data_IF_958075057844
#
_entry.id   IF_958075057844
#
_cell.length_a   1.000
_cell.length_b   1.000
_cell.length_c   1.000
_cell.angle_alpha   90.00
_cell.angle_beta   90.00
_cell.angle_gamma   90.00
#
_symmetry.space_group_name_H-M   'P 1'
#
loop_
_entity.id
_entity.type
_entity.pdbx_description
1 polymer ?
#
# COMPACT_ATOMS: atom_id res chain seq x y z
N UNK A 1 7.82 -0.05 -25.80
CA UNK A 1 6.47 -0.55 -25.56
C UNK A 1 5.43 0.28 -26.18
N UNK A 2 4.56 -0.59 -26.35
CA UNK A 2 3.39 -0.24 -27.28
C UNK A 2 2.77 0.62 -26.17
N UNK A 3 2.24 1.49 -26.55
CA UNK A 3 0.71 2.70 -26.12
C UNK A 3 -0.06 2.19 -26.41
N UNK A 4 -1.25 2.48 -26.06
CA UNK A 4 -3.08 2.20 -26.32
C UNK A 4 -2.93 3.30 -27.65
N UNK A 5 -4.12 3.01 -28.61
CA UNK A 5 -4.21 4.10 -29.49
C UNK A 5 -5.13 4.76 -29.35
N UNK A 6 -5.33 6.03 -29.13
CA UNK A 6 -5.43 7.48 -28.88
C UNK A 6 -7.15 7.00 -29.34
N UNK A 7 -8.05 7.31 -28.50
CA UNK A 7 -9.37 7.09 -28.54
C UNK A 7 -9.98 5.60 -28.91
N UNK A 8 -9.10 4.67 -28.66
CA UNK A 8 -9.56 3.60 -28.56
C UNK A 8 -10.70 2.96 -27.36
N UNK A 9 -11.39 2.10 -27.84
CA UNK A 9 -12.36 1.55 -26.58
C UNK A 9 -11.78 0.68 -25.68
N UNK A 10 -11.55 0.67 -24.71
CA UNK A 10 -11.36 -0.36 -23.42
C UNK A 10 -12.18 -0.86 -22.60
N UNK A 11 -12.47 -2.22 -23.27
CA UNK A 11 -13.42 -2.89 -21.51
C UNK A 11 -12.07 -3.67 -20.83
N UNK A 12 -12.86 -3.33 -19.11
CA UNK A 12 -11.90 -3.48 -18.09
C UNK A 12 -12.42 -4.33 -17.09
N UNK A 13 -12.39 -5.61 -17.12
CA UNK A 13 -12.99 -6.91 -16.15
C UNK A 13 -12.46 -7.06 -14.97
N UNK A 14 -12.98 -7.11 -13.92
CA UNK A 14 -12.75 -6.37 -12.53
C UNK A 14 -12.60 -4.93 -12.27
N UNK A 15 -13.23 -4.24 -13.07
CA UNK A 15 -12.93 -2.54 -12.78
C UNK A 15 -12.94 -1.89 -11.51
N UNK A 16 -13.65 -2.42 -10.38
CA UNK A 16 -13.72 -1.58 -9.26
C UNK A 16 -12.51 -2.22 -8.32
N UNK A 17 -11.63 -2.90 -8.78
CA UNK A 17 -10.78 -3.86 -7.89
C UNK A 17 -9.54 -2.79 -7.21
N UNK A 18 -9.04 -3.02 -6.74
CA UNK A 18 -8.00 -1.78 -6.53
C UNK A 18 -6.57 -1.65 -7.37
N UNK A 19 -5.91 -0.80 -7.65
CA UNK A 19 -5.33 -0.57 -9.28
C UNK A 19 -6.07 -0.51 -10.24
N UNK A 20 -7.44 -1.43 -10.73
CA UNK A 20 -7.88 -1.13 -12.01
C UNK A 20 -9.00 0.06 -11.89
N UNK A 21 -9.38 0.22 -11.21
CA UNK A 21 -10.15 1.41 -10.86
C UNK A 21 -9.48 2.68 -11.29
N UNK A 22 -8.57 3.10 -10.30
CA UNK A 22 -7.28 4.34 -10.94
C UNK A 22 -6.96 4.28 -12.33
N UNK A 23 -6.46 2.84 -13.21
CA UNK A 23 -6.31 3.27 -14.12
C UNK A 23 -7.21 3.51 -15.57
N UNK A 24 -8.48 3.23 -14.90
CA UNK A 24 -9.83 3.08 -15.64
C UNK A 24 -9.86 5.00 -15.97
N UNK A 25 -10.09 5.47 -14.77
CA UNK A 25 -9.93 7.04 -14.02
C UNK A 25 -8.45 7.73 -15.17
N UNK A 26 -7.83 7.40 -14.66
CA UNK A 26 -6.96 7.24 -15.84
C UNK A 26 -7.14 7.62 -17.64
N UNK A 27 -7.61 6.50 -17.88
CA UNK A 27 -7.62 6.25 -19.01
C UNK A 27 -8.50 7.28 -19.80
N UNK A 28 -9.70 7.26 -18.98
CA UNK A 28 -11.45 8.22 -18.99
C UNK A 28 -10.61 9.44 -18.89
N UNK A 29 -9.68 10.10 -18.35
CA UNK A 29 -9.35 11.68 -18.02
C UNK A 29 -8.22 11.79 -19.27
N UNK A 30 -7.74 10.40 -19.98
CA UNK A 30 -7.06 11.03 -21.46
C UNK A 30 -7.54 10.44 -22.68
N UNK A 31 -9.17 10.52 -22.55
CA UNK A 31 -9.90 10.48 -23.47
C UNK A 31 -10.33 8.91 -24.47
N UNK A 32 -9.49 8.15 -23.37
CA UNK A 32 -9.93 6.84 -23.95
C UNK A 32 -11.90 6.31 -23.63
N UNK A 33 -12.50 6.05 -24.75
CA UNK A 33 -13.88 5.44 -24.05
C UNK A 33 -13.89 4.24 -23.31
N UNK A 34 -14.23 4.23 -22.12
CA UNK A 34 -13.55 2.99 -20.78
C UNK A 34 -15.26 2.82 -20.36
N UNK A 35 -15.14 0.99 -20.54
CA UNK A 35 -15.95 0.45 -20.12
C UNK A 35 -15.54 -0.76 -19.42
N UNK A 36 -16.17 -1.32 -18.24
CA UNK A 36 -16.01 -2.39 -17.12
C UNK A 36 -16.81 -3.20 -16.32
N UNK A 37 -16.61 -4.33 -15.96
CA UNK A 37 -17.67 -5.26 -15.11
C UNK A 37 -16.83 -5.26 -13.90
N UNK A 38 -17.67 -5.52 -12.74
CA UNK A 38 -17.50 -6.34 -11.49
C UNK A 38 -18.29 -7.16 -11.02
N UNK A 39 -18.01 -8.34 -10.09
CA UNK A 39 -18.96 -9.11 -9.92
C UNK A 39 -20.57 -8.65 -8.93
N UNK A 40 -19.66 -7.75 -8.28
CA UNK A 40 -21.03 -6.87 -7.18
C UNK A 40 -20.57 -5.48 -6.97
N UNK A 41 -21.87 -5.00 -7.06
CA UNK A 41 -22.13 -2.83 -6.76
C UNK A 41 -21.64 -3.07 -6.13
N UNK A 42 -20.67 -2.23 -6.47
CA UNK A 42 -19.97 -1.67 -5.12
C UNK A 42 -19.93 0.53 -5.27
N UNK A 43 -19.48 1.09 -4.07
CA UNK A 43 -19.25 2.41 -3.92
C UNK A 43 -17.82 2.91 -5.12
N UNK A 44 -17.02 1.81 -5.61
CA UNK A 44 -16.10 2.25 -6.54
C UNK A 44 -16.93 2.00 -7.81
N UNK A 45 -17.52 1.00 -8.35
CA UNK A 45 -18.23 1.13 -9.27
C UNK A 45 -19.35 2.18 -9.57
N UNK A 46 -19.79 2.39 -8.73
CA UNK A 46 -20.93 4.11 -8.91
C UNK A 46 -20.33 5.23 -8.96
N UNK A 47 -18.78 5.07 -8.32
CA UNK A 47 -17.82 6.47 -8.45
C UNK A 47 -17.69 6.78 -9.52
N UNK A 48 -16.98 5.06 -10.20
CA UNK A 48 -16.87 5.10 -12.06
C UNK A 48 -17.66 5.71 -12.72
N UNK A 49 -19.23 5.27 -12.86
CA UNK A 49 -19.93 5.22 -13.50
C UNK A 49 -20.54 6.99 -13.69
N UNK A 50 -20.68 6.97 -12.14
CA UNK A 50 -20.50 9.15 -12.50
C UNK A 50 -19.57 10.00 -12.83
N UNK A 51 -18.41 9.33 -13.08
CA UNK A 51 -17.31 9.59 -14.03
C UNK A 51 -17.66 9.51 -15.57
N UNK A 52 -18.58 9.05 -16.04
CA UNK A 52 -18.82 8.64 -17.29
C UNK A 52 -18.21 7.66 -17.76
N UNK A 53 -17.70 6.78 -16.77
CA UNK A 53 -17.20 5.14 -17.52
C UNK A 53 -18.47 3.93 -17.66
N UNK A 54 -18.56 3.24 -18.29
CA UNK A 54 -19.73 2.23 -18.61
C UNK A 54 -19.77 1.68 -17.65
N UNK A 55 -20.12 1.32 -16.70
CA UNK A 55 -20.14 0.14 -15.76
C UNK A 55 -20.85 -0.87 -15.47
N UNK A 56 -20.74 -2.46 -15.45
CA UNK A 56 -21.63 -3.29 -15.51
C UNK A 56 -21.18 -4.06 -13.99
N UNK A 57 -23.00 -4.60 -12.98
CA UNK A 57 -22.60 -5.23 -12.04
C UNK A 57 -22.89 -6.93 -13.19
N UNK A 58 -21.87 -8.02 -12.71
CA UNK A 58 -22.20 -9.20 -13.48
C UNK A 58 -21.29 -9.08 -14.48
N UNK A 59 -20.99 -10.62 -14.97
CA UNK A 59 -19.73 -10.71 -15.76
C UNK A 59 -20.84 -11.01 -17.50
N UNK A 60 -20.42 -10.76 -18.34
CA UNK A 60 -21.42 -11.61 -19.60
C UNK A 60 -20.97 -11.01 -20.80
N UNK A 61 -20.53 -11.76 -21.59
CA UNK A 61 -19.01 -11.64 -23.09
C UNK A 61 -19.88 -10.73 -24.05
N UNK A 62 -21.14 -10.02 -24.12
CA UNK A 62 -21.78 -9.15 -24.92
C UNK A 62 -21.34 -7.63 -24.21
N UNK A 63 -21.10 -7.53 -23.03
CA UNK A 63 -20.98 -6.21 -21.98
C UNK A 63 -19.14 -5.81 -22.38
N UNK A 64 -18.03 -6.42 -23.40
CA UNK A 64 -17.00 -6.23 -24.09
C UNK A 64 -17.38 -5.69 -25.69
N UNK A 65 -18.64 -5.56 -25.62
CA UNK A 65 -19.05 -4.66 -26.95
C UNK A 65 -17.50 -4.91 -28.26
N UNK A 66 -17.27 -3.50 -28.71
CA UNK A 66 -16.26 -3.52 -30.12
C UNK A 66 -15.14 -3.02 -29.29
N UNK A 67 -14.84 -3.11 -28.27
CA UNK A 67 -13.63 -2.99 -27.40
C UNK A 67 -11.97 -3.35 -28.16
N UNK A 68 -11.64 -2.71 -28.44
CA UNK A 68 -10.10 -2.94 -29.24
C UNK A 68 -9.17 -3.58 -28.21
N UNK A 69 -9.17 -3.24 -27.02
CA UNK A 69 -8.52 -4.14 -25.31
C UNK A 69 -9.55 -4.53 -24.22
N UNK A 70 -9.02 -5.64 -23.76
CA UNK A 70 -9.65 -5.83 -23.04
C UNK A 70 -8.66 -6.00 -21.88
N UNK A 71 -9.34 -5.31 -20.91
CA UNK A 71 -7.79 -5.16 -19.41
C UNK A 71 -8.15 -6.15 -18.08
N UNK A 72 -7.22 -7.16 -17.92
CA UNK A 72 -7.99 -7.93 -16.81
C UNK A 72 -6.98 -7.77 -15.62
N UNK A 73 -7.29 -7.91 -14.65
CA UNK A 73 -6.88 -7.73 -13.24
C UNK A 73 -6.23 -9.85 -13.01
N UNK A 74 -5.48 -9.87 -11.92
CA UNK A 74 -4.65 -11.21 -12.26
C UNK A 74 -5.68 -12.03 -11.07
N UNK A 75 -7.26 -11.87 -10.53
CA UNK A 75 -7.91 -12.56 -9.79
C UNK A 75 -9.55 -12.72 -10.56
N UNK A 76 -9.04 -13.07 -12.12
CA UNK A 76 -9.93 -12.92 -12.95
C UNK A 76 -9.31 -14.36 -13.48
N UNK A 77 -10.32 -15.19 -13.37
CA UNK A 77 -10.67 -16.77 -13.91
C UNK A 77 -10.43 -16.77 -15.70
N UNK A 78 -10.05 -17.98 -16.21
CA UNK A 78 -10.04 -18.31 -17.32
C UNK A 78 -11.51 -18.42 -18.12
N UNK A 79 -12.38 -18.68 -17.23
CA UNK A 79 -13.98 -19.39 -17.67
C UNK A 79 -14.46 -18.17 -17.70
N UNK A 80 -14.17 -17.19 -16.94
CA UNK A 80 -14.42 -15.49 -17.41
C UNK A 80 -15.47 -15.53 -18.46
N UNK A 81 -16.76 -14.86 -18.63
CA UNK A 81 -17.30 -15.21 -19.94
C UNK A 81 -16.97 -14.16 -20.83
N UNK A 82 -16.69 -12.60 -20.16
CA UNK A 82 -16.00 -11.53 -21.27
C UNK A 82 -14.42 -12.18 -21.27
N UNK A 83 -13.80 -12.61 -20.99
CA UNK A 83 -12.57 -12.78 -21.07
C UNK A 83 -12.73 -13.92 -22.12
N UNK A 84 -13.85 -14.84 -21.94
CA UNK A 84 -13.59 -15.97 -23.83
C UNK A 84 -14.47 -15.56 -24.68
N UNK A 85 -15.00 -14.50 -24.69
CA UNK A 85 -15.71 -13.53 -25.34
C UNK A 85 -14.90 -12.73 -26.14
N UNK A 86 -13.96 -12.12 -25.56
CA UNK A 86 -12.15 -11.39 -25.71
C UNK A 86 -11.59 -12.22 -26.84
N UNK A 87 -11.45 -13.61 -25.86
CA UNK A 87 -10.48 -14.55 -26.63
C UNK A 87 -11.15 -15.10 -28.59
N UNK A 88 -12.20 -15.39 -27.65
CA UNK A 88 -12.78 -15.59 -29.37
C UNK A 88 -12.85 -14.91 -30.25
N UNK A 89 -13.24 -13.63 -29.90
CA UNK A 89 -13.48 -12.24 -31.20
C UNK A 89 -11.42 -11.69 -31.92
N UNK A 90 -10.34 -12.30 -31.18
CA UNK A 90 -9.31 -12.18 -31.23
C UNK A 90 -8.50 -10.94 -30.43
N UNK A 91 -9.81 -10.18 -29.65
CA UNK A 91 -9.27 -9.32 -29.08
C UNK A 91 -8.10 -8.75 -28.02
N UNK A 92 -7.00 -7.63 -28.02
CA UNK A 92 -5.90 -7.80 -27.22
C UNK A 92 -6.22 -7.81 -25.98
N UNK A 93 -6.11 -9.10 -25.12
CA UNK A 93 -5.92 -8.75 -23.96
C UNK A 93 -4.47 -8.35 -23.22
N UNK A 94 -4.87 -7.40 -22.21
CA UNK A 94 -4.27 -6.44 -21.65
C UNK A 94 -4.18 -7.04 -20.00
N UNK A 95 -3.12 -7.24 -19.13
CA UNK A 95 -2.98 -7.69 -18.33
C UNK A 95 -2.79 -6.04 -17.12
N UNK A 96 -3.71 -6.29 -15.65
CA UNK A 96 -3.40 -4.79 -15.12
C UNK A 96 -2.41 -4.06 -15.37
N UNK A 97 -0.87 -4.60 -14.86
CA UNK A 97 0.16 -4.01 -14.97
C UNK A 97 1.03 -3.65 -16.05
N UNK A 98 0.24 -4.09 -16.76
CA UNK A 98 0.43 -3.91 -18.54
C UNK A 98 0.36 -2.71 -19.02
N UNK A 99 -1.19 -2.98 -18.55
CA UNK A 99 -2.02 -1.53 -19.25
C UNK A 99 -1.43 0.09 -18.11
N UNK A 100 -1.22 -0.28 -17.20
CA UNK A 100 -0.63 0.70 -16.10
C UNK A 100 1.01 1.04 -16.86
N UNK A 101 1.85 -0.03 -17.03
CA UNK A 101 2.60 0.25 -18.51
C UNK A 101 2.72 1.15 -19.12
N UNK A 102 1.78 1.37 -20.06
CA UNK A 102 1.23 1.70 -21.24
C UNK A 102 0.55 3.23 -20.66
N UNK A 103 0.92 3.52 -19.69
CA UNK A 103 0.63 4.87 -19.30
C UNK A 103 1.08 5.85 -18.73
N UNK A 104 2.37 5.19 -18.82
CA UNK A 104 3.73 5.69 -18.04
C UNK A 104 4.58 6.69 -19.65
N UNK A 105 4.61 6.33 -20.58
CA UNK A 105 5.33 7.28 -21.38
C UNK A 105 4.79 8.54 -21.95
N UNK A 106 5.94 9.51 -21.44
CA UNK A 106 5.46 10.67 -21.79
C UNK A 106 5.46 11.72 -20.47
N UNK A 107 5.64 10.90 -19.56
CA UNK A 107 6.00 11.59 -18.55
C UNK A 107 7.39 11.13 -17.59
N UNK A 108 7.61 11.23 -16.89
CA UNK A 108 9.20 11.40 -15.81
C UNK A 108 8.57 10.56 -15.03
N UNK A 109 8.36 9.09 -15.40
CA UNK A 109 8.07 7.97 -14.15
C UNK A 109 8.29 7.55 -13.08
N UNK A 110 8.43 7.53 -11.79
CA UNK A 110 8.60 6.73 -10.65
C UNK A 110 8.01 5.88 -10.06
N UNK A 111 8.48 4.84 -10.46
CA UNK A 111 8.29 3.29 -9.08
C UNK A 111 8.84 2.99 -8.03
N UNK A 112 7.56 2.85 -6.95
CA UNK A 112 7.53 2.81 -5.48
C UNK A 112 7.62 1.45 -5.43
N UNK A 113 8.93 0.36 -5.45
CA UNK A 113 8.58 -1.06 -5.09
C UNK A 113 9.69 -1.41 -3.70
N UNK A 114 9.76 -2.81 -3.25
CA UNK A 114 10.32 -3.65 -2.09
C UNK A 114 9.10 -4.20 -1.21
N UNK A 115 9.00 -4.71 -0.58
CA UNK A 115 8.15 -5.71 0.03
C UNK A 115 7.18 -4.69 0.99
N UNK A 116 7.28 -3.87 1.77
CA UNK A 116 6.75 -3.17 2.67
C UNK A 116 6.89 -1.62 2.30
N UNK A 117 5.62 -0.94 2.52
CA UNK A 117 5.78 0.66 2.76
C UNK A 117 5.36 1.17 1.56
N UNK A 118 5.11 0.68 -0.09
CA UNK A 118 5.39 0.81 -1.36
C UNK A 118 4.07 2.06 -1.38
N UNK A 119 2.97 2.20 -0.74
CA UNK A 119 1.79 2.71 -0.76
C UNK A 119 1.80 3.96 -0.29
N UNK A 120 2.23 3.55 1.07
CA UNK A 120 2.74 5.33 1.88
C UNK A 120 3.78 6.06 1.24
N UNK A 121 4.61 5.06 0.67
CA UNK A 121 5.67 5.71 0.07
C UNK A 121 5.19 6.66 -0.95
N UNK A 122 4.46 5.57 -1.87
CA UNK A 122 3.84 6.44 -3.08
C UNK A 122 3.66 7.70 -2.82
N UNK A 123 2.63 7.56 -1.85
CA UNK A 123 1.04 8.35 -1.26
C UNK A 123 2.19 9.89 -0.96
N UNK A 124 2.90 9.17 -0.15
CA UNK A 124 3.96 10.75 0.27
C UNK A 124 4.35 11.34 -1.39
N UNK A 125 4.97 10.48 -2.17
CA UNK A 125 5.73 11.02 -3.53
C UNK A 125 4.98 12.09 -3.92
N UNK A 126 3.66 11.32 -4.42
CA UNK A 126 2.62 12.30 -5.29
C UNK A 126 1.76 13.51 -4.82
N UNK A 127 1.68 13.09 -2.84
CA UNK A 127 1.88 14.24 -2.39
C UNK A 127 2.63 15.60 -2.43
N UNK A 128 3.56 15.48 -2.01
CA UNK A 128 4.81 15.97 -2.17
C UNK A 128 5.13 16.83 -3.53
N UNK A 129 5.03 16.03 -4.65
CA UNK A 129 4.89 16.59 -5.99
C UNK A 129 3.56 17.86 -5.70
N UNK A 130 2.59 17.27 -5.71
CA UNK A 130 1.29 18.27 -5.43
C UNK A 130 1.58 19.24 -4.53
N UNK A 131 1.99 19.22 -3.35
CA UNK A 131 2.32 20.59 -2.71
C UNK A 131 3.75 21.62 -3.25
N UNK A 132 4.26 20.48 -3.70
CA UNK A 132 5.18 21.75 -4.79
C UNK A 132 4.54 22.52 -6.70
N UNK A 133 3.32 22.40 -6.28
CA UNK A 133 3.01 22.60 -7.55
C UNK A 133 3.41 21.93 -8.83
N UNK A 134 3.46 20.71 -8.77
CA UNK A 134 4.22 20.34 -9.75
C UNK A 134 2.75 18.97 -10.29
N UNK A 135 1.63 19.40 -9.87
CA UNK A 135 0.39 18.29 -10.03
C UNK A 135 0.87 16.96 -11.20
N UNK A 136 0.87 15.83 -10.80
CA UNK A 136 1.85 14.58 -10.51
C UNK A 136 0.25 13.84 -10.97
N UNK A 137 0.51 12.70 -11.95
CA UNK A 137 -0.14 11.66 -12.34
C UNK A 137 0.20 10.65 -11.34
N UNK A 138 -0.88 9.62 -10.66
CA UNK A 138 -0.37 8.98 -9.97
C UNK A 138 -1.47 7.44 -10.14
N UNK A 139 -1.03 6.51 -9.50
CA UNK A 139 -1.91 5.30 -9.51
C UNK A 139 -0.82 4.32 -8.01
N UNK A 140 -1.99 4.51 -6.92
CA UNK A 140 -1.44 4.13 -5.74
C UNK A 140 -2.56 3.36 -5.41
N UNK A 141 -2.05 2.18 -4.40
CA UNK A 141 -3.24 0.93 -3.43
C UNK A 141 -4.09 1.67 -2.88
N UNK A 142 -4.16 2.73 -2.36
CA UNK A 142 -5.21 3.39 -0.85
C UNK A 142 -5.07 4.71 -1.72
N UNK A 143 -6.61 5.37 -1.16
CA UNK A 143 -6.30 7.04 -1.45
C UNK A 143 -5.65 7.87 -0.28
N UNK A 144 -5.03 8.70 -1.02
CA UNK A 144 -4.07 9.70 -0.49
C UNK A 144 -5.23 10.64 0.55
N UNK A 145 -4.80 10.55 1.88
CA UNK A 145 -6.12 10.99 3.21
C UNK A 145 -6.31 12.64 2.30
N UNK A 146 -5.29 13.31 2.26
CA UNK A 146 -5.01 14.89 1.95
C UNK A 146 -5.83 14.91 0.29
N UNK A 147 -5.92 14.28 -0.66
CA UNK A 147 -6.28 14.43 -1.83
C UNK A 147 -7.45 13.81 -2.12
N UNK A 148 -8.02 12.69 -1.18
CA UNK A 148 -9.14 11.96 -1.31
C UNK A 148 -9.35 10.87 -2.71
N UNK A 149 -8.18 10.71 -3.25
CA UNK A 149 -8.44 9.95 -4.14
C UNK A 149 -6.69 8.74 -4.18
N UNK A 150 -7.08 7.47 -4.89
CA UNK A 150 -5.44 6.79 -4.92
C UNK A 150 -5.30 7.01 -6.60
N UNK A 151 -5.68 7.71 -7.61
CA UNK A 151 -5.48 7.78 -8.55
C UNK A 151 -5.74 9.35 -9.78
N UNK A 152 -4.94 9.58 -10.21
CA UNK A 152 -4.77 10.66 -10.71
C UNK A 152 -4.01 11.24 -12.34
N UNK A 153 -5.03 11.74 -13.73
CA UNK A 153 -4.15 12.44 -14.26
C UNK A 153 -4.08 13.58 -13.77
N UNK A 154 -2.42 14.05 -14.21
CA UNK A 154 -2.38 15.80 -13.71
C UNK A 154 -1.22 15.98 -15.12
N UNK A 155 -1.42 17.56 -15.27
CA UNK A 155 -1.25 18.09 -16.09
C UNK A 155 0.58 17.89 -16.13
N UNK A 156 1.32 17.45 -14.90
CA UNK A 156 3.15 17.78 -14.73
C UNK A 156 3.32 17.15 -15.72
N UNK A 157 4.74 16.74 -15.22
CA UNK A 157 5.54 16.04 -16.61
C UNK A 157 5.92 14.64 -15.40
N UNK A 158 5.37 14.64 -14.31
CA UNK A 158 6.15 13.14 -13.13
C UNK A 158 4.07 12.40 -13.24
N UNK A 159 4.77 10.80 -13.00
CA UNK A 159 4.29 10.03 -12.96
C UNK A 159 4.19 9.18 -11.89
N UNK A 160 3.47 9.18 -10.84
CA UNK A 160 4.24 8.41 -9.55
C UNK A 160 3.12 6.44 -9.59
N UNK A 161 3.73 5.66 -9.60
CA UNK A 161 3.31 4.36 -9.68
C UNK A 161 3.71 3.58 -8.33
N UNK A 162 3.03 2.75 -7.87
CA UNK A 162 2.97 1.73 -6.84
C UNK A 162 3.44 0.53 -7.46
N UNK A 163 4.30 0.03 -7.11
CA UNK A 163 5.33 -1.34 -7.97
C UNK A 163 5.10 -2.64 -6.99
N UNK A 164 4.04 -3.31 -7.79
CA UNK A 164 3.59 -4.59 -6.78
C UNK A 164 4.91 -5.76 -7.60
N UNK A 165 5.62 -6.32 -6.49
CA UNK A 165 6.07 -7.32 -6.71
C UNK A 165 5.91 -8.90 -6.67
N UNK A 166 4.60 -9.07 -6.67
CA UNK A 166 4.03 -10.08 -5.81
C UNK A 166 3.86 -10.98 -6.96
N UNK A 167 3.36 -10.43 -8.22
CA UNK A 167 3.59 -11.78 -9.46
C UNK A 167 4.34 -11.29 -10.78
N UNK A 168 5.81 -10.12 -10.41
CA UNK A 168 6.35 -10.07 -10.76
C UNK A 168 6.31 -8.72 -12.22
N UNK A 169 5.13 -8.27 -12.43
CA UNK A 169 4.82 -7.89 -13.64
C UNK A 169 5.09 -6.40 -13.51
N UNK A 170 5.89 -5.90 -12.38
CA UNK A 170 6.23 -4.76 -12.19
C UNK A 170 7.74 -4.40 -13.31
N UNK A 171 7.96 -5.90 -13.57
CA UNK A 171 9.41 -5.46 -14.55
C UNK A 171 8.80 -4.74 -16.33
N UNK A 172 7.57 -4.84 -16.28
CA UNK A 172 6.98 -3.90 -17.57
C UNK A 172 6.99 -2.47 -17.13
N UNK A 173 7.39 -1.92 -16.27
CA UNK A 173 6.77 -0.50 -16.15
C UNK A 173 8.10 0.73 -16.59
N UNK A 174 9.66 -0.68 -16.36
CA UNK A 174 10.80 0.53 -17.46
C UNK A 174 10.98 2.04 -16.68
N UNK A 175 10.80 2.10 -15.27
CA UNK A 175 10.93 3.46 -14.76
C UNK A 175 11.98 4.31 -14.45
N UNK A 176 11.88 5.69 -14.86
CA UNK A 176 12.72 6.46 -15.45
C UNK A 176 13.75 6.42 -13.93
N UNK A 177 12.74 6.86 -12.61
CA UNK A 177 13.39 6.83 -11.27
C UNK A 177 12.53 5.71 -10.62
N UNK A 178 13.52 5.26 -9.56
CA UNK A 178 12.53 4.00 -8.30
C UNK A 178 13.08 4.26 -7.24
N UNK A 179 12.65 3.75 -6.46
CA UNK A 179 12.53 3.16 -4.70
C UNK A 179 12.54 2.48 -4.83
N UNK A 180 13.54 1.40 -3.60
CA UNK A 180 13.49 0.42 -3.01
C UNK A 180 13.51 0.58 -1.30
N UNK A 181 12.33 0.32 -0.87
CA UNK A 181 11.94 0.29 0.68
C UNK A 181 13.45 -0.70 1.40
N UNK A 182 12.61 -1.52 0.98
CA UNK A 182 13.03 -2.84 1.66
C UNK A 182 12.90 -4.24 0.59
N UNK A 183 13.28 -5.24 1.37
CA UNK A 183 13.23 -6.79 0.85
C UNK A 183 13.22 -7.96 1.62
N UNK A 184 12.16 -8.49 1.65
CA UNK A 184 11.55 -9.38 2.62
C UNK A 184 11.06 -10.56 1.80
N UNK A 185 10.92 -11.96 2.50
CA UNK A 185 10.26 -12.82 2.26
C UNK A 185 8.59 -12.84 1.88
N UNK A 186 7.81 -12.21 1.22
CA UNK A 186 6.34 -12.66 1.20
C UNK A 186 5.89 -13.11 0.13
N UNK A 187 4.63 -13.37 -0.21
CA UNK A 187 3.97 -13.80 -1.23
C UNK A 187 4.27 -15.01 -1.56
N UNK A 188 4.33 -16.09 -0.38
CA UNK A 188 4.74 -17.25 -0.13
C UNK A 188 4.03 -18.16 -1.37
N UNK A 189 2.81 -18.10 -1.80
CA UNK A 189 2.13 -18.16 -2.67
C UNK A 189 2.68 -18.66 -3.90
N UNK A 190 3.35 -17.28 -4.62
CA UNK A 190 4.17 -17.15 -5.78
C UNK A 190 5.68 -17.41 -5.80
N UNK A 191 6.71 -16.95 -4.52
CA UNK A 191 7.77 -17.67 -4.09
C UNK A 191 8.12 -18.40 -3.06
N UNK A 192 9.09 -19.51 -3.19
CA UNK A 192 9.08 -20.33 -2.59
C UNK A 192 10.63 -19.89 -1.64
N UNK A 193 11.31 -18.80 -2.08
CA UNK A 193 12.50 -18.22 -0.95
C UNK A 193 12.65 -17.33 -1.49
N UNK A 194 13.33 -16.41 -0.47
CA UNK A 194 14.00 -14.81 -0.68
C UNK A 194 14.81 -15.08 -1.55
N UNK A 195 15.88 -15.63 -2.44
CA UNK A 195 16.29 -15.36 -3.51
C UNK A 195 15.68 -15.20 -4.67
N UNK A 196 14.89 -16.00 -4.85
CA UNK A 196 13.60 -15.74 -5.72
C UNK A 196 13.30 -13.99 -5.94
N UNK A 197 12.76 -13.46 -4.67
CA UNK A 197 12.39 -12.03 -4.53
C UNK A 197 13.38 -11.21 -5.39
N UNK A 198 14.74 -11.30 -4.32
CA UNK A 198 16.16 -10.71 -4.45
C UNK A 198 15.97 -10.54 -6.31
N UNK A 199 16.31 -11.69 -6.48
CA UNK A 199 16.60 -11.85 -8.12
C UNK A 199 15.76 -11.47 -8.92
N UNK A 200 14.21 -11.23 -8.38
CA UNK A 200 13.29 -10.67 -9.30
C UNK A 200 13.80 -8.82 -8.95
N UNK A 201 14.22 -8.78 -7.81
CA UNK A 201 14.63 -6.85 -7.62
C UNK A 201 15.37 -6.62 -8.55
N UNK A 202 16.92 -7.69 -8.71
CA UNK A 202 17.88 -7.51 -9.68
C UNK A 202 17.26 -7.12 -11.07
N UNK A 203 16.38 -7.74 -11.35
CA UNK A 203 15.63 -7.59 -12.95
C UNK A 203 15.04 -6.79 -13.05
N UNK A 204 14.32 -6.30 -11.64
CA UNK A 204 13.47 -4.93 -11.78
C UNK A 204 14.51 -3.65 -12.08
N UNK A 205 15.47 -3.31 -11.21
CA UNK A 205 16.58 -2.24 -11.44
C UNK A 205 17.44 -2.40 -12.41
N UNK A 206 17.44 -3.78 -13.34
CA UNK A 206 18.10 -3.50 -14.43
C UNK A 206 17.13 -2.93 -15.30
N UNK A 207 15.55 -2.38 -15.38
CA UNK A 207 15.03 -2.03 -15.90
C UNK A 207 14.86 -0.36 -16.21
N UNK A 208 15.26 0.20 -14.85
CA UNK A 208 15.11 1.40 -14.57
C UNK A 208 16.31 1.96 -15.69
N UNK A 209 15.51 3.48 -15.73
CA UNK A 209 16.85 4.59 -16.56
C UNK A 209 17.88 5.23 -16.47
N UNK A 210 17.32 5.79 -15.08
CA UNK A 210 17.87 7.06 -14.51
C UNK A 210 18.76 6.72 -13.15
N UNK A 211 17.66 6.79 -11.78
CA UNK A 211 17.92 6.48 -11.10
C UNK A 211 17.68 5.67 -9.93
N UNK A 212 18.23 4.98 -9.05
CA UNK A 212 17.41 4.44 -8.14
C UNK A 212 18.08 4.35 -6.41
N UNK A 213 16.75 4.76 -5.63
CA UNK A 213 17.18 5.29 -4.22
C UNK A 213 16.78 4.26 -3.64
N UNK A 214 17.97 3.49 -2.69
CA UNK A 214 17.85 2.14 -1.86
C UNK A 214 18.10 2.54 -0.12
N UNK A 215 17.55 1.87 0.30
CA UNK A 215 17.33 1.60 1.43
C UNK A 215 18.50 1.31 2.36
N UNK A 216 19.44 1.66 2.87
CA UNK A 216 21.04 1.54 3.47
C UNK A 216 20.67 0.40 4.60
N UNK A 217 19.47 0.77 5.68
CA UNK A 217 18.95 0.38 6.24
C UNK A 217 18.60 -1.53 6.52
N UNK A 218 18.02 -1.55 5.18
CA UNK A 218 17.40 -2.63 5.19
C UNK A 218 19.06 -3.72 3.87
N UNK A 219 19.48 -4.91 4.81
CA UNK A 219 20.95 -5.86 4.26
C UNK A 219 20.33 -5.84 2.92
N UNK A 220 19.43 -6.51 2.89
CA UNK A 220 19.30 -7.14 0.81
C UNK A 220 18.87 -6.09 -0.27
N UNK A 221 17.98 -5.30 0.21
CA UNK A 221 18.03 -3.78 -0.51
C UNK A 221 19.22 -3.25 -0.90
N UNK A 222 20.29 -3.04 0.03
CA UNK A 222 21.69 -2.24 0.03
C UNK A 222 22.38 -3.20 -0.71
N UNK A 223 22.48 -4.57 -1.08
CA UNK A 223 23.20 -5.61 -1.48
C UNK A 223 22.78 -5.58 -2.60
N UNK A 224 21.28 -4.97 -3.28
CA UNK A 224 21.51 -5.45 -4.81
C UNK A 224 22.16 -4.31 -5.77
N UNK A 225 22.52 -5.87 -6.72
CA UNK A 225 23.48 -5.04 -7.65
C UNK A 225 22.77 -3.82 -8.18
N UNK A 226 23.51 -2.78 -8.69
CA UNK A 226 22.89 -1.53 -9.89
C UNK A 226 23.91 -1.18 -11.08
N UNK A 227 23.18 -1.37 -12.10
CA UNK A 227 23.91 -1.11 -13.26
C UNK A 227 24.79 -0.01 -13.28
N UNK A 228 26.34 -0.23 -14.16
CA UNK A 228 27.22 0.67 -14.05
C UNK A 228 26.37 2.42 -14.62
N UNK A 229 24.81 2.38 -15.10
CA UNK A 229 24.57 3.39 -16.36
C UNK A 229 23.74 4.04 -15.29
N UNK A 230 22.97 3.33 -14.00
CA UNK A 230 22.05 3.85 -13.35
C UNK A 230 22.81 4.13 -11.83
N UNK A 231 22.17 5.94 -11.52
CA UNK A 231 22.43 6.37 -10.22
C UNK A 231 22.06 5.38 -9.10
N UNK A 232 23.25 5.00 -8.16
CA UNK A 232 22.38 4.54 -7.02
C UNK A 232 22.45 5.80 -6.12
N UNK A 233 21.33 5.99 -5.12
CA UNK A 233 21.32 6.96 -4.27
C UNK A 233 20.75 5.88 -2.85
N UNK A 234 21.80 6.42 -1.73
CA UNK A 234 21.11 4.99 -0.10
C UNK A 234 20.58 6.23 0.67
N UNK A 235 20.02 5.63 1.55
CA UNK A 235 19.47 6.40 2.66
C UNK A 235 18.88 5.76 3.91
N UNK A 236 19.18 6.04 4.48
CA UNK A 236 18.60 5.55 5.98
C UNK A 236 19.57 6.20 7.36
N UNK A 237 19.79 5.49 8.75
CA UNK A 237 20.35 5.64 9.67
C UNK A 237 22.23 5.48 9.65
N UNK A 238 22.57 4.40 8.69
CA UNK A 238 24.23 4.87 8.51
C UNK A 238 24.50 5.88 7.98
N UNK A 239 26.09 6.52 8.67
CA UNK A 239 26.87 7.17 8.41
C UNK A 239 27.25 7.16 7.17
N UNK A 240 26.84 6.16 6.35
CA UNK A 240 27.65 5.46 4.92
C UNK A 240 26.58 5.71 4.00
N UNK A 241 25.36 6.14 4.00
CA UNK A 241 24.19 6.76 3.38
C UNK A 241 24.66 7.92 2.36
N UNK A 242 24.13 8.13 1.42
CA UNK A 242 23.64 9.21 0.77
C UNK A 242 23.16 10.41 1.96
N UNK A 243 21.92 10.11 1.95
CA UNK A 243 21.14 10.97 2.59
C UNK A 243 20.67 10.33 4.48
N UNK A 244 21.46 10.74 5.20
CA UNK A 244 21.49 10.18 6.67
C UNK A 244 20.21 11.04 7.47
N UNK A 245 19.62 10.00 8.14
CA UNK A 245 18.56 10.23 8.99
C UNK A 245 19.51 10.25 10.35
N UNK A 246 19.12 11.01 11.38
CA UNK A 246 19.63 11.47 12.26
C UNK A 246 18.24 11.90 13.60
N UNK A 247 18.35 11.83 14.67
CA UNK A 247 17.64 12.83 15.83
C UNK A 247 15.95 12.45 15.59
N UNK A 248 16.08 11.15 15.42
CA UNK A 248 14.39 10.51 15.64
C UNK A 248 13.66 11.14 16.25
N UNK A 249 12.31 11.73 16.61
CA UNK A 249 11.23 12.23 17.95
C UNK A 249 10.38 11.50 17.47
N UNK A 250 9.68 11.02 18.32
CA UNK A 250 8.22 10.92 17.91
C UNK A 250 7.60 11.98 19.01
N UNK A 251 6.43 12.58 18.30
CA UNK A 251 5.78 13.49 18.53
C UNK A 251 3.96 13.84 18.56
N UNK A 252 3.25 13.91 19.76
CA UNK A 252 1.83 14.06 20.22
C UNK A 252 0.76 13.88 18.60
N UNK A 253 1.96 14.14 17.87
CA UNK A 253 0.55 14.66 16.21
C UNK A 253 1.79 13.99 15.09
N UNK A 254 2.61 12.92 15.17
CA UNK A 254 3.60 12.54 14.07
C UNK A 254 5.01 12.08 14.78
N UNK A 255 5.49 12.41 14.04
CA UNK A 255 7.45 12.51 13.75
C UNK A 255 8.05 13.42 13.27
N UNK A 256 9.33 13.83 14.19
CA UNK A 256 10.71 14.48 13.52
C UNK A 256 11.45 13.90 13.70
N UNK A 257 12.56 14.51 12.21
CA UNK A 257 14.18 13.90 12.23
C UNK A 257 15.12 14.36 11.69
N UNK A 258 16.22 14.35 11.74
CA UNK A 258 16.97 15.51 11.08
C UNK A 258 17.19 14.48 9.82
N UNK A 259 17.34 15.52 8.47
CA UNK A 259 18.41 14.49 7.15
C UNK A 259 19.15 15.00 7.13
N UNK A 260 20.42 14.98 6.45
CA UNK A 260 21.56 15.51 6.10
C UNK A 260 22.05 14.51 4.95
N UNK A 261 22.48 15.54 3.49
CA UNK A 261 22.85 14.95 2.25
C UNK A 261 24.70 15.26 2.71
N UNK A 262 25.53 14.22 2.64
CA UNK A 262 26.61 13.47 2.35
C UNK A 262 27.58 14.74 2.31
N UNK A 263 27.57 15.50 3.01
CA UNK A 263 29.30 16.45 2.53
C UNK A 263 27.98 17.63 2.40
N UNK A 264 26.87 18.07 2.50
CA UNK A 264 26.10 18.96 1.71
C UNK A 264 24.75 19.24 3.07
N UNK A 265 24.32 20.14 3.14
CA UNK A 265 23.11 20.96 4.13
C UNK A 265 22.45 19.50 4.79
N UNK A 266 22.22 20.15 6.07
CA UNK A 266 21.26 19.49 6.98
C UNK A 266 19.54 20.18 6.92
N UNK A 267 18.65 19.67 7.25
CA UNK A 267 17.60 19.95 6.82
C UNK A 267 16.91 19.21 8.00
N UNK A 268 15.63 20.06 9.01
CA UNK A 268 14.11 19.40 9.60
C UNK A 268 13.30 18.61 8.87
N UNK A 269 12.89 17.23 9.15
CA UNK A 269 11.81 16.68 8.11
C UNK A 269 10.67 16.72 9.83
N UNK A 270 9.73 16.94 9.12
CA UNK A 270 8.11 16.85 9.64
C UNK A 270 7.13 15.92 9.16
N UNK A 271 6.88 14.90 9.48
CA UNK A 271 5.65 14.01 9.68
C UNK A 271 4.50 14.78 10.55
N UNK A 272 3.11 14.70 9.76
CA UNK A 272 2.01 14.31 11.01
C UNK A 272 1.90 12.60 10.75
N UNK A 273 2.39 11.94 10.64
CA UNK A 273 1.97 10.14 10.52
C UNK A 273 3.09 9.66 11.75
N UNK A 274 2.78 8.57 12.56
CA UNK A 274 3.59 8.13 13.23
C UNK A 274 4.28 7.59 12.75
N UNK A 275 5.40 6.93 13.65
CA UNK A 275 6.01 5.44 13.13
C UNK A 275 7.96 5.41 12.28
N UNK A 276 8.69 5.22 13.28
CA UNK A 276 9.94 5.54 12.33
C UNK A 276 10.08 5.03 10.77
N UNK A 277 9.72 3.83 10.65
CA UNK A 277 9.36 3.28 8.89
C UNK A 277 8.53 4.39 8.19
N UNK A 278 8.08 5.69 8.49
CA UNK A 278 7.27 6.78 8.25
C UNK A 278 8.66 7.57 8.01
N UNK A 279 9.43 7.71 8.66
CA UNK A 279 10.61 8.40 8.65
C UNK A 279 11.49 8.08 7.43
N UNK A 280 11.86 6.38 7.17
CA UNK A 280 12.29 6.02 6.24
C UNK A 280 11.58 6.15 5.21
N UNK A 281 10.85 6.24 4.94
CA UNK A 281 9.75 6.28 3.63
C UNK A 281 9.64 7.30 3.18
N UNK A 282 9.45 8.95 4.11
CA UNK A 282 9.90 10.19 4.10
C UNK A 282 11.37 10.74 3.16
N UNK A 283 12.25 9.71 3.89
CA UNK A 283 13.45 9.71 3.47
C UNK A 283 13.81 9.46 2.03
N UNK A 284 12.95 8.17 1.93
CA UNK A 284 13.35 7.75 0.47
C UNK A 284 13.23 8.40 -0.61
N UNK A 285 11.73 9.51 -0.29
CA UNK A 285 10.80 9.78 -1.31
C UNK A 285 11.72 11.61 -1.38
N UNK A 286 12.41 12.33 -0.05
CA UNK A 286 13.44 13.14 -0.44
C UNK A 286 14.35 13.02 -1.15
N UNK A 287 15.19 11.92 -0.94
CA UNK A 287 16.45 11.52 -1.83
C UNK A 287 15.99 11.10 -3.33
N UNK A 288 14.62 10.78 -3.70
CA UNK A 288 14.48 10.63 -4.88
C UNK A 288 13.97 12.37 -5.73
N UNK A 289 13.70 13.10 -4.75
CA UNK A 289 13.41 14.86 -4.96
C UNK A 289 14.70 15.41 -5.51
N UNK A 290 15.51 14.97 -4.74
CA UNK A 290 17.02 15.59 -5.04
C UNK A 290 17.53 15.37 -6.18
N UNK A 291 17.28 13.44 -6.73
CA UNK A 291 17.78 12.51 -7.78
C UNK A 291 17.20 13.53 -8.79
N UNK A 292 16.08 13.59 -8.34
CA UNK A 292 15.49 14.78 -10.05
C UNK A 292 15.98 15.92 -9.90
N UNK A 293 16.82 16.99 -8.90
CA UNK A 293 16.66 17.71 -9.29
C UNK A 293 16.49 19.07 -8.57
N UNK A 294 15.22 18.44 -7.20
CA UNK A 294 14.33 19.53 -6.47
C UNK A 294 15.60 19.65 -5.69
N UNK A 295 15.22 21.04 -4.71
CA UNK A 295 15.95 21.32 -3.25
C UNK A 295 15.45 20.70 -2.12
N UNK A 296 16.48 19.94 -1.31
CA UNK A 296 16.04 19.20 -0.34
C UNK A 296 15.57 19.71 1.25
N UNK A 297 15.51 21.11 1.03
CA UNK A 297 15.01 21.75 1.62
C UNK A 297 13.31 21.73 1.26
N UNK A 298 13.22 22.21 -0.03
CA UNK A 298 11.93 22.57 -0.52
C UNK A 298 10.93 21.04 -0.51
N UNK A 299 11.79 20.06 -0.89
CA UNK A 299 11.26 18.54 -0.15
C UNK A 299 11.07 17.96 0.94
N UNK A 300 11.82 18.41 1.59
CA UNK A 300 11.43 18.30 3.42
C UNK A 300 10.35 19.20 3.95
N UNK A 301 10.29 20.37 3.69
CA UNK A 301 8.75 20.76 3.23
C UNK A 301 7.69 20.18 3.23
N UNK A 302 7.57 20.26 2.00
CA UNK A 302 6.77 19.71 0.60
C UNK A 302 5.97 18.49 1.57
N UNK A 303 6.71 17.77 1.95
CA UNK A 303 6.35 16.26 2.41
C UNK A 303 5.48 16.46 3.41
N UNK A 304 5.96 17.44 4.41
CA UNK A 304 5.04 18.05 5.50
C UNK A 304 4.05 17.71 5.17
N UNK A 305 3.02 17.76 4.22
CA UNK A 305 2.11 18.10 3.53
C UNK A 305 1.15 16.89 3.64
N UNK A 306 2.06 15.99 4.22
CA UNK A 306 1.33 14.38 3.67
C UNK A 306 0.44 14.28 5.27
N UNK A 307 -0.54 13.13 4.73
CA UNK A 307 -1.58 13.22 6.13
C UNK A 307 -2.02 11.70 6.32
N UNK A 308 -1.05 11.10 5.62
CA UNK A 308 -1.62 9.22 5.53
C UNK A 308 -2.00 9.11 4.18
N UNK A 309 -2.51 7.83 4.14
CA UNK A 309 -3.35 7.03 3.12
C UNK A 309 -4.09 6.27 3.91
N UNK A 310 -5.17 6.00 3.43
CA UNK A 310 -6.36 5.16 4.04
C UNK A 310 -5.66 3.55 4.35
N UNK A 311 -6.09 3.07 5.12
CA UNK A 311 -6.08 2.32 5.97
C UNK A 311 -4.31 1.99 6.58
N UNK A 312 -3.84 3.11 6.62
CA UNK A 312 -2.32 2.60 7.17
C UNK A 312 -2.05 4.06 8.44
N UNK A 313 -2.34 2.94 9.52
CA UNK A 313 -2.57 3.92 10.89
C UNK A 313 -3.30 4.85 11.11
N UNK A 314 -4.58 5.00 10.30
CA UNK A 314 -5.79 5.53 9.75
C UNK A 314 -6.71 5.44 11.12
N UNK A 315 -6.70 6.92 12.03
CA UNK A 315 -7.22 7.02 12.86
C UNK A 315 -9.02 7.24 12.36
N UNK A 316 -9.53 6.26 13.02
CA UNK A 316 -11.31 6.24 12.66
C UNK A 316 -12.44 7.17 13.54
N UNK A 317 -11.73 7.17 14.54
CA UNK A 317 -12.42 8.07 15.52
C UNK A 317 -11.70 8.25 17.42
N UNK A 318 -12.47 9.03 17.64
CA UNK A 318 -12.28 8.84 19.48
C UNK A 318 -13.54 9.04 19.41
N UNK A 319 -13.78 7.83 20.50
CA UNK A 319 -14.81 7.99 21.99
C UNK A 319 -14.30 7.72 23.25
N UNK A 320 -14.92 8.86 24.03
CA UNK A 320 -14.61 8.98 25.13
C UNK A 320 -13.12 8.50 25.80
N UNK A 321 -11.98 9.17 24.64
CA UNK A 321 -10.60 9.09 25.24
C UNK A 321 -10.16 7.75 24.80
N UNK A 322 -11.43 7.61 24.21
CA UNK A 322 -10.34 6.03 23.45
C UNK A 322 -10.18 6.14 21.76
N UNK A 323 -9.36 5.88 21.54
CA UNK A 323 -8.84 6.34 20.13
C UNK A 323 -9.24 4.63 19.21
N UNK A 324 -9.73 4.64 18.24
CA UNK A 324 -9.78 3.58 17.13
C UNK A 324 -8.98 3.56 15.87
N UNK A 325 -7.98 2.96 15.69
CA UNK A 325 -7.20 3.11 14.46
C UNK A 325 -7.52 1.92 13.21
N UNK A 326 -7.26 2.50 12.26
CA UNK A 326 -7.03 1.03 11.49
C UNK A 326 -5.92 0.92 10.47
N UNK A 327 -5.64 -0.19 10.39
CA UNK A 327 -4.26 -0.17 9.39
C UNK A 327 -3.99 -1.95 8.88
N UNK A 328 -3.92 -1.58 7.49
CA UNK A 328 -3.49 -2.65 6.41
C UNK A 328 -2.51 -3.85 6.55
N UNK A 329 -1.67 -3.60 7.76
CA UNK A 329 -0.84 -4.66 8.04
C UNK A 329 -1.04 -5.73 8.08
N UNK A 330 0.04 -6.94 7.71
CA UNK A 330 -0.75 -8.54 7.63
C UNK A 330 0.47 -9.12 7.12
N UNK A 331 1.61 -8.34 7.22
CA UNK A 331 3.03 -9.00 7.54
C UNK A 331 3.60 -8.94 9.00
N UNK A 332 4.27 -9.79 9.44
CA UNK A 332 4.72 -9.89 10.98
C UNK A 332 5.49 -8.50 11.25
N UNK A 333 6.22 -8.25 10.31
CA UNK A 333 6.76 -6.84 10.06
C UNK A 333 6.49 -5.82 10.43
N UNK A 334 4.71 -5.56 9.37
CA UNK A 334 4.14 -4.45 9.41
C UNK A 334 3.57 -4.21 10.80
N UNK A 335 3.29 -5.43 11.08
CA UNK A 335 2.62 -5.52 12.55
C UNK A 335 3.10 -5.20 14.07
N UNK A 336 4.54 -5.71 13.85
CA UNK A 336 5.15 -4.87 14.80
C UNK A 336 6.19 -3.51 14.33
N UNK A 337 6.03 -3.40 13.21
CA UNK A 337 6.17 -1.94 13.18
C UNK A 337 4.68 -0.77 13.39
N UNK A 338 3.71 -1.39 13.16
CA UNK A 338 2.29 -0.26 13.90
C UNK A 338 2.33 -0.38 15.38
N UNK A 339 2.55 -1.92 15.49
CA UNK A 339 2.41 -2.21 17.18
C UNK A 339 3.39 -0.95 17.57
N UNK A 340 4.24 -0.91 17.21
CA UNK A 340 5.70 -0.33 17.72
C UNK A 340 5.18 1.81 17.88
N UNK A 341 4.36 2.15 16.29
CA UNK A 341 3.93 2.83 16.23
C UNK A 341 3.27 3.62 17.46
N UNK A 342 1.99 2.58 17.44
CA UNK A 342 0.70 2.69 18.98
C UNK A 342 1.34 3.00 19.79
N UNK A 343 2.06 2.11 20.36
CA UNK A 343 2.92 1.95 21.82
C UNK A 343 3.64 3.62 22.03
N UNK A 344 4.08 4.03 20.50
CA UNK A 344 4.90 5.42 20.87
C UNK A 344 4.01 6.64 21.15
N UNK A 345 2.33 6.86 20.67
CA UNK A 345 1.48 7.64 20.84
C UNK A 345 0.66 7.48 22.00
N UNK A 346 0.77 6.32 22.59
CA UNK A 346 0.41 6.11 24.09
C UNK A 346 1.26 6.39 25.22
N UNK A 347 2.69 6.25 24.95
CA UNK A 347 3.46 6.79 25.68
C UNK A 347 3.99 8.19 25.97
N UNK A 348 3.63 8.89 24.43
CA UNK A 348 3.25 9.97 24.31
C UNK A 348 1.93 10.82 25.19
N UNK A 349 1.00 10.01 24.83
CA UNK A 349 -0.21 10.95 25.77
C UNK A 349 0.25 10.57 26.75
N UNK A 350 0.94 9.80 27.55
CA UNK A 350 1.32 9.64 29.12
C UNK A 350 0.49 8.52 30.09
N UNK A 351 -0.20 7.88 29.16
CA UNK A 351 -0.91 6.37 29.79
C UNK A 351 -1.75 5.81 28.91
N UNK A 352 -3.05 4.67 29.11
CA UNK A 352 -2.93 4.01 27.93
C UNK A 352 -2.73 2.83 27.79
N UNK A 353 -3.54 1.76 27.36
CA UNK A 353 -2.98 0.27 26.67
C UNK A 353 -3.98 0.05 25.29
N UNK A 354 -3.04 -0.72 25.04
CA UNK A 354 -2.94 -1.10 23.21
C UNK A 354 -3.95 -2.51 23.38
N UNK A 355 -4.79 -2.56 22.66
CA UNK A 355 -5.29 -3.44 21.90
C UNK A 355 -5.83 -3.43 20.37
N UNK A 356 -5.11 -4.89 20.15
CA UNK A 356 -5.48 -5.17 18.92
C UNK A 356 -6.20 -6.33 18.13
N UNK A 357 -7.16 -6.24 17.63
CA UNK A 357 -7.76 -6.98 16.62
C UNK A 357 -7.05 -7.36 15.41
N UNK A 358 -6.89 -8.26 15.03
CA UNK A 358 -5.81 -9.27 14.40
C UNK A 358 -6.47 -10.37 13.36
N UNK A 359 -6.72 -9.85 11.67
CA UNK A 359 -7.59 -10.99 10.74
C UNK A 359 -6.37 -11.17 10.50
N UNK A 360 -5.74 -12.61 10.43
CA UNK A 360 -4.78 -13.31 9.27
C UNK A 360 -5.50 -13.13 7.90
N UNK A 361 -4.83 -12.76 6.81
CA UNK A 361 -4.81 -12.69 5.35
C UNK A 361 -4.40 -13.71 4.60
N UNK A 362 -5.10 -14.61 3.99
CA UNK A 362 -4.35 -16.05 3.48
C UNK A 362 -4.12 -16.92 4.48
N UNK A 363 -4.45 -18.37 3.93
CA UNK A 363 -4.16 -19.20 4.42
C UNK A 363 -2.89 -20.06 4.08
N UNK A 364 -1.82 -19.11 3.41
CA UNK A 364 -0.67 -20.04 2.74
C UNK A 364 0.36 -18.70 3.50
N UNK A 365 0.03 -17.52 3.92
CA UNK A 365 0.60 -16.39 4.53
C UNK A 365 0.37 -16.89 6.01
N UNK A 366 -0.64 -17.58 6.45
CA UNK A 366 -0.98 -17.38 7.99
C UNK A 366 -0.15 -19.16 8.12
N UNK A 367 0.17 -20.04 7.42
CA UNK A 367 0.52 -21.07 7.32
C UNK A 367 2.26 -20.86 7.62
N UNK A 368 2.64 -20.18 6.56
CA UNK A 368 4.36 -19.81 6.94
C UNK A 368 4.59 -19.16 7.89
N UNK A 369 3.72 -17.87 8.62
CA UNK A 369 4.17 -16.80 10.05
C UNK A 369 3.30 -16.70 10.91
N UNK A 370 2.72 -18.18 11.29
CA UNK A 370 1.89 -18.37 12.43
C UNK A 370 2.74 -17.94 13.92
N UNK A 371 3.94 -18.54 13.78
CA UNK A 371 3.93 -17.84 14.64
C UNK A 371 5.20 -16.71 15.32
N UNK A 372 4.79 -16.18 14.05
CA UNK A 372 5.75 -14.66 13.72
C UNK A 372 4.79 -13.87 14.25
N UNK A 373 3.56 -14.02 13.86
CA UNK A 373 2.28 -13.20 14.27
C UNK A 373 2.31 -13.11 15.77
N UNK A 374 2.15 -14.57 16.13
CA UNK A 374 2.16 -14.54 17.77
C UNK A 374 2.89 -13.52 18.23
N UNK A 375 4.30 -13.70 17.92
CA UNK A 375 5.67 -12.73 18.39
C UNK A 375 5.33 -11.52 18.55
N UNK A 376 4.93 -10.85 17.15
CA UNK A 376 4.47 -9.43 16.85
C UNK A 376 3.37 -8.98 17.42
N UNK A 377 2.05 -10.04 17.90
CA UNK A 377 1.05 -9.58 18.80
C UNK A 377 1.22 -9.02 20.42
N UNK A 378 2.70 -10.14 20.61
CA UNK A 378 3.05 -9.75 22.04
C UNK A 378 3.10 -8.55 22.52
N UNK A 379 3.54 -7.50 21.39
CA UNK A 379 3.60 -6.25 21.73
C UNK A 379 2.46 -5.37 22.26
N UNK A 380 0.94 -5.89 22.18
CA UNK A 380 0.15 -5.55 22.26
C UNK A 380 -0.22 -5.84 24.24
N UNK A 381 -1.47 -4.99 24.75
CA UNK A 381 -1.69 -5.43 25.94
C UNK A 381 -2.64 -6.68 26.00
N UNK A 382 -3.72 -6.54 24.95
CA UNK A 382 -4.71 -7.65 24.47
C UNK A 382 -4.78 -7.77 23.37
N UNK A 383 -4.87 -8.99 22.48
CA UNK A 383 -5.05 -9.64 20.96
C UNK A 383 -5.85 -9.92 20.93
N UNK A 384 -6.88 -9.77 19.98
CA UNK A 384 -8.20 -10.31 19.39
C UNK A 384 -7.70 -10.71 18.25
N UNK A 385 -7.39 -12.34 18.09
CA UNK A 385 -7.72 -13.08 16.43
C UNK A 385 -8.88 -13.61 16.07
N UNK A 386 -8.84 -13.00 14.74
CA UNK A 386 -10.36 -13.23 14.44
C UNK A 386 -9.81 -14.61 13.39
N UNK A 387 -11.03 -14.33 12.84
CA UNK A 387 -10.88 -15.50 11.59
C UNK A 387 -10.04 -15.38 10.25
N UNK A 388 -9.13 -16.38 10.03
CA UNK A 388 -8.61 -16.03 8.09
C UNK A 388 -9.11 -15.63 7.44
N UNK A 389 -9.35 -14.37 6.57
CA UNK A 389 -9.65 -13.62 5.98
C UNK A 389 -9.12 -14.79 4.40
N UNK A 390 -9.93 -15.09 3.76
CA UNK A 390 -9.11 -16.71 2.79
C UNK A 390 -8.45 -15.94 1.32
N UNK A 391 -9.14 -14.64 1.01
CA UNK A 391 -9.16 -13.83 -0.33
C UNK A 391 -8.48 -14.60 -1.27
N UNK A 392 -9.40 -15.65 -1.48
CA UNK A 392 -10.27 -16.34 -3.12
C UNK A 392 -9.40 -17.99 -2.60
N UNK A 393 -8.33 -18.20 -1.49
CA UNK A 393 -7.54 -19.39 -1.14
C UNK A 393 -8.56 -20.42 -0.50
N UNK A 394 -8.71 -21.86 -0.90
CA UNK A 394 -8.83 -22.92 -0.02
C UNK A 394 -8.62 -22.77 1.26
N UNK A 395 -9.58 -23.37 2.06
CA UNK A 395 -8.95 -23.78 3.35
C UNK A 395 -8.04 -24.71 3.06
N UNK A 396 -6.70 -24.63 3.97
CA UNK A 396 -5.66 -25.61 3.86
C UNK A 396 -5.62 -26.31 5.39
N UNK A 397 -5.37 -27.57 5.34
CA UNK A 397 -6.13 -28.56 6.34
C UNK A 397 -4.71 -28.69 7.28
N UNK A 398 -5.40 -28.28 8.58
CA UNK A 398 -4.69 -27.93 10.00
C UNK A 398 -3.63 -26.51 10.08
N UNK A 399 -4.42 -25.27 9.45
CA UNK A 399 -4.57 -24.43 9.42
C UNK A 399 -5.28 -23.12 9.89
N UNK A 400 -5.12 -22.55 11.35
CA UNK A 400 -6.38 -22.04 12.03
C UNK A 400 -5.39 -20.70 13.10
N UNK A 401 -6.17 -19.58 12.65
CA UNK A 401 -5.73 -18.53 13.44
C UNK A 401 -5.88 -18.35 14.78
N UNK A 402 -6.54 -19.92 15.44
CA UNK A 402 -6.54 -20.42 17.01
C UNK A 402 -5.03 -20.56 17.24
N UNK A 403 -4.18 -21.01 16.60
CA UNK A 403 -3.07 -21.67 17.24
C UNK A 403 -2.05 -19.78 17.22
N UNK A 404 -2.51 -19.04 16.71
CA UNK A 404 -1.59 -17.88 16.81
C UNK A 404 -2.16 -17.14 18.41
N UNK A 405 -3.42 -17.19 18.37
CA UNK A 405 -3.91 -16.89 19.74
C UNK A 405 -3.29 -17.84 20.82
N UNK A 406 -3.09 -18.95 21.04
CA UNK A 406 -2.55 -20.14 21.17
C UNK A 406 -0.81 -19.75 22.09
N UNK A 407 -0.11 -19.05 20.94
CA UNK A 407 0.93 -19.06 21.11
C UNK A 407 1.25 -17.44 21.65
N UNK A 408 0.42 -16.56 21.20
CA UNK A 408 0.52 -15.21 21.79
C UNK A 408 0.06 -15.20 23.06
N UNK A 409 0.83 -14.21 23.95
CA UNK A 409 0.61 -13.90 25.39
C UNK A 409 -0.46 -13.22 25.10
N UNK A 410 -1.60 -12.96 26.26
CA UNK A 410 -2.78 -12.07 26.41
C UNK A 410 -3.77 -11.65 24.93
N UNK A 411 -3.54 -12.96 24.33
CA UNK A 411 -4.21 -12.77 23.17
C UNK A 411 -5.29 -13.98 23.19
N UNK A 412 -6.63 -13.92 22.33
CA UNK A 412 -7.62 -14.30 22.71
C UNK A 412 -8.27 -15.34 21.06
N UNK A 413 -8.97 -16.43 20.91
CA UNK A 413 -9.43 -16.48 19.51
C UNK A 413 -11.13 -15.67 19.56
N UNK A 414 -11.49 -15.56 18.75
CA UNK A 414 -13.19 -15.20 18.48
C UNK A 414 -13.17 -15.46 17.14
N UNK A 415 -14.08 -16.28 16.45
CA UNK A 415 -14.57 -15.70 15.39
C UNK A 415 -15.54 -15.13 14.78
N UNK A 416 -16.61 -15.14 15.75
CA UNK A 416 -17.52 -14.34 15.76
C UNK A 416 -17.55 -12.51 16.10
N UNK A 417 -17.98 -11.85 15.04
CA UNK A 417 -17.49 -10.65 15.11
C UNK A 417 -18.51 -9.83 16.19
N UNK A 418 -19.27 -9.70 16.47
CA UNK A 418 -19.73 -9.15 17.27
C UNK A 418 -19.81 -9.40 18.37
N UNK A 419 -19.42 -10.83 18.96
CA UNK A 419 -18.68 -11.08 19.79
C UNK A 419 -17.45 -10.01 19.99
N UNK A 420 -16.50 -10.17 18.98
CA UNK A 420 -15.21 -9.38 19.09
C UNK A 420 -15.66 -8.14 19.26
N UNK A 421 -16.70 -7.31 18.92
CA UNK A 421 -17.00 -5.79 19.50
C UNK A 421 -17.34 -6.24 20.29
N UNK A 422 -17.85 -6.95 21.29
CA UNK A 422 -18.67 -6.45 22.60
C UNK A 422 -17.32 -6.87 23.77
N UNK A 423 -16.69 -7.87 23.32
CA UNK A 423 -15.21 -8.21 24.42
C UNK A 423 -13.98 -6.96 24.03
N UNK A 424 -14.12 -6.24 23.03
CA UNK A 424 -12.66 -4.81 22.80
C UNK A 424 -13.64 -4.17 23.58
N UNK A 425 -15.30 -4.00 23.21
CA UNK A 425 -16.23 -2.48 23.45
C UNK A 425 -15.67 -2.80 25.57
N UNK A 426 -16.05 -3.84 26.04
CA UNK A 426 -16.02 -4.05 27.62
C UNK A 426 -14.83 -4.39 28.19
N UNK A 427 -13.36 -4.05 27.60
CA UNK A 427 -12.16 -3.91 27.83
C UNK A 427 -11.59 -2.67 27.58
N UNK A 428 -12.18 -1.61 26.90
CA UNK A 428 -11.71 -0.80 26.82
C UNK A 428 -11.75 0.67 27.82
N UNK A 429 -11.04 1.61 28.31
CA UNK A 429 -11.12 2.45 29.19
C UNK A 429 -10.71 3.86 28.61
N UNK A 430 -10.78 4.85 29.05
CA UNK A 430 -10.27 6.45 28.50
C UNK A 430 -9.01 6.52 28.46
N UNK A 431 -8.20 6.45 27.54
CA UNK A 431 -7.02 6.74 27.24
C UNK A 431 -6.29 5.33 26.44
N UNK A 432 -7.29 4.21 26.14
CA UNK A 432 -6.27 3.24 25.45
C UNK A 432 -7.03 3.53 23.86
N UNK A 433 -5.37 2.55 23.13
CA UNK A 433 -5.66 2.40 21.59
C UNK A 433 -6.07 1.25 21.25
N UNK A 434 -7.62 1.46 20.54
CA UNK A 434 -7.75 0.02 19.71
C UNK A 434 -6.82 0.07 18.06
N UNK A 435 -6.51 -1.25 17.82
CA UNK A 435 -6.20 -0.85 16.53
C UNK A 435 -6.65 -2.22 16.13
N UNK A 436 -7.34 -1.83 14.62
CA UNK A 436 -7.85 -3.24 13.37
C UNK A 436 -6.62 -3.36 13.04
N UNK A 437 -6.16 -4.53 12.85
CA UNK A 437 -4.99 -5.24 11.75
C UNK A 437 -5.77 -5.92 10.78
N UNK A 438 -5.42 -6.12 9.33
CA UNK A 438 -4.86 -6.78 8.40
C UNK A 438 -5.97 -6.10 6.95
N UNK A 439 -5.44 -7.05 6.52
CA UNK A 439 -6.00 -6.50 4.56
C UNK A 439 -6.96 -6.90 4.34
N UNK A 440 -7.66 -8.06 5.15
CA UNK A 440 -9.24 -8.10 4.98
C UNK A 440 -10.42 -7.05 5.22
N UNK A 441 -11.72 -7.49 5.60
CA UNK A 441 -12.92 -6.82 6.43
C UNK A 441 -12.48 -6.47 7.40
N UNK A 442 -11.42 -6.88 8.38
CA UNK A 442 -11.47 -6.22 10.09
C UNK A 442 -11.71 -4.53 9.82
N UNK A 443 -11.32 -4.06 8.86
CA UNK A 443 -11.61 -2.53 8.85
C UNK A 443 -13.07 -2.30 9.19
N UNK A 444 -13.83 -3.13 9.01
CA UNK A 444 -15.49 -2.73 9.36
C UNK A 444 -15.37 -2.81 10.85
N UNK A 445 -14.84 -3.48 11.37
CA UNK A 445 -15.25 -3.62 12.99
C UNK A 445 -14.69 -2.22 13.78
N UNK A 446 -13.45 -1.49 13.15
CA UNK A 446 -13.39 -0.44 13.95
C UNK A 446 -14.67 1.04 13.76
N UNK A 447 -15.31 0.96 13.38
CA UNK A 447 -16.90 2.06 13.26
C UNK A 447 -17.53 1.23 13.92
N UNK A 448 -17.92 -0.37 14.02
CA UNK A 448 -18.29 -0.82 14.96
C UNK A 448 -18.33 -0.61 16.16
N UNK A 449 -17.18 -0.69 16.25
CA UNK A 449 -16.46 -0.62 17.91
C UNK A 449 -16.60 0.96 18.71
N UNK A 450 -16.40 1.86 17.71
CA UNK A 450 -16.58 3.24 18.05
C UNK A 450 -18.26 3.39 17.74
N UNK A 451 -19.50 2.85 17.37
CA UNK A 451 -20.80 2.61 18.22
C UNK A 451 -21.19 1.93 18.90
N UNK A 452 -20.38 0.80 19.14
CA UNK A 452 -21.01 0.26 20.71
C UNK A 452 -20.08 1.15 21.73
N UNK A 453 -19.31 1.76 21.55
CA UNK A 453 -19.04 2.59 22.93
C UNK A 453 -19.24 3.67 23.21
N UNK A 454 -20.09 4.43 22.08
CA UNK A 454 -20.99 5.52 22.16
C UNK A 454 -22.46 4.75 22.83
N UNK A 455 -22.83 3.54 22.51
CA UNK A 455 -24.25 2.95 23.52
C UNK A 455 -23.88 2.55 24.77
N UNK A 456 -22.72 2.66 25.73
CA UNK A 456 -22.55 2.25 26.63
C UNK A 456 -22.95 3.47 27.82
N UNK A 457 -22.71 4.60 27.43
CA UNK A 457 -23.77 5.98 27.22
C UNK A 457 -24.67 6.34 27.42
#
# INVERSE_FOLDING_TARGET
MTTFTPGAKIHMIGIAGSGMSGIAEILAARGFVVSGSDEKESATLRSLASQGITAYVGHEGEQIGDARYVVISSAIREENPELVAAKDRGIEIVRRANALARLLPGKFSIAVAGTHGKTTTSGMFAQMLDALGRDPSFVIGSKISALGVSAREGQGDFFVVEADESDGSFLDYMPDGAIITNVELDHVDNFSSIEEIVRLFERFIATIKDFVVICGDDLRASALPVPSGIRRITYGTSATCDLVISEMKELSDGVSATLQWQGGPIVQLRLFVHGRHNVLNATAVVASAVAMGIDLAAAARAISAFRGTSRRFEVKGICDGITVVDDYGHHPTEIEATISAARSVLSAAGAGRLCVIFQPHRFSRTAAFAASFARALAGADRSVVMDIYSAGEDPLPGVSSATIAEESRDSIYLSDRDRVIDEVAQWAEPGDLILTLGAGDVTEIGPKILAALKSRN
#
